data_IF_487698360533
#
_entry.id   IF_487698360533
#
_cell.length_a   1.000
_cell.length_b   1.000
_cell.length_c   1.000
_cell.angle_alpha   90.00
_cell.angle_beta   90.00
_cell.angle_gamma   90.00
#
_symmetry.space_group_name_H-M   'P 1'
#
loop_
_entity.id
_entity.type
_entity.pdbx_description
1 polymer ?
#
# COMPACT_ATOMS: atom_id res chain seq x y z
N UNK A 1 10.66 -7.50 0.04
CA UNK A 1 10.90 -5.98 0.69
C UNK A 1 9.63 -6.44 1.41
N UNK A 2 9.88 -5.02 2.42
CA UNK A 2 8.19 -5.06 3.14
C UNK A 2 8.41 -3.43 3.78
N UNK A 3 7.37 -2.36 2.97
CA UNK A 3 6.95 -1.51 3.84
C UNK A 3 5.64 -1.28 4.90
N UNK A 4 6.19 -0.57 5.68
CA UNK A 4 5.25 -0.55 6.71
C UNK A 4 5.00 0.94 6.87
N UNK A 5 3.64 1.95 6.78
CA UNK A 5 3.16 2.55 7.07
C UNK A 5 2.34 2.65 8.21
N UNK A 6 2.72 3.48 9.12
CA UNK A 6 2.09 3.17 10.65
C UNK A 6 1.50 5.13 10.78
N UNK A 7 0.37 5.74 10.77
CA UNK A 7 -0.41 6.92 11.07
C UNK A 7 -1.42 6.85 12.08
N UNK A 8 -1.15 7.76 13.10
CA UNK A 8 -1.64 8.02 14.22
C UNK A 8 -1.84 9.58 14.77
N UNK A 9 -3.46 9.69 14.25
CA UNK A 9 -4.19 11.18 14.88
C UNK A 9 -4.96 11.15 16.17
N UNK A 10 -4.73 12.12 17.18
CA UNK A 10 -5.55 12.33 18.12
C UNK A 10 -6.19 13.53 17.88
N UNK A 11 -7.36 13.89 18.08
CA UNK A 11 -8.16 15.44 18.00
C UNK A 11 -8.97 15.16 19.23
N UNK A 12 -8.77 16.28 19.87
CA UNK A 12 -10.02 16.63 20.88
C UNK A 12 -10.29 18.05 20.69
N UNK A 13 -11.88 17.84 20.74
CA UNK A 13 -13.21 19.13 21.10
C UNK A 13 -13.29 19.61 21.66
N UNK A 14 -13.04 20.53 21.97
CA UNK A 14 -13.14 20.91 23.71
C UNK A 14 -14.25 22.11 23.72
N UNK A 15 -15.14 21.80 24.55
CA UNK A 15 -16.76 23.30 24.54
C UNK A 15 -15.73 24.80 25.39
N UNK A 16 -16.00 25.56 24.81
CA UNK A 16 -16.01 27.11 25.33
C UNK A 16 -17.19 27.55 26.06
N UNK A 17 -16.76 27.97 27.09
CA UNK A 17 -18.39 28.72 28.40
C UNK A 17 -17.73 30.20 27.96
N UNK A 18 -18.39 30.99 28.46
CA UNK A 18 -18.46 32.43 28.63
C UNK A 18 -19.38 32.80 29.58
N UNK A 19 -18.90 34.07 30.57
CA UNK A 19 -19.11 34.45 31.28
C UNK A 19 -20.27 35.72 30.33
N UNK A 20 -21.49 36.22 30.72
CA UNK A 20 -22.43 36.83 30.66
C UNK A 20 -21.94 38.43 31.07
N UNK A 21 -21.75 38.02 31.88
CA UNK A 21 -20.92 39.49 32.69
C UNK A 21 -19.60 39.30 33.30
N UNK A 22 -19.17 40.56 34.46
CA UNK A 22 -18.33 40.21 35.27
C UNK A 22 -19.19 39.89 37.25
N UNK A 23 -20.37 39.79 36.61
CA UNK A 23 -20.89 39.29 38.21
C UNK A 23 -21.49 37.99 38.03
N UNK A 24 -21.65 37.38 36.96
CA UNK A 24 -22.01 35.98 36.66
C UNK A 24 -21.28 35.22 37.40
N UNK A 25 -21.80 33.91 38.33
CA UNK A 25 -21.13 33.01 39.13
C UNK A 25 -21.35 31.79 38.07
N UNK A 26 -21.88 31.53 37.31
CA UNK A 26 -21.87 30.78 36.25
C UNK A 26 -21.58 30.77 34.59
N UNK A 27 -20.69 30.07 34.13
CA UNK A 27 -20.72 29.88 32.34
C UNK A 27 -21.37 29.73 31.88
N UNK A 28 -21.48 30.56 31.29
CA UNK A 28 -22.54 29.51 29.97
C UNK A 28 -21.74 29.12 28.75
N UNK A 29 -22.46 27.58 28.49
CA UNK A 29 -21.70 27.72 27.18
C UNK A 29 -22.80 27.93 26.13
N UNK A 30 -21.05 27.64 24.98
CA UNK A 30 -21.07 28.54 23.27
C UNK A 30 -22.48 27.87 22.74
N UNK A 31 -22.15 26.81 22.86
CA UNK A 31 -22.82 26.12 22.31
C UNK A 31 -23.01 24.63 22.97
N UNK A 32 -23.93 23.45 22.29
CA UNK A 32 -24.29 22.12 22.91
C UNK A 32 -22.66 21.48 22.88
N UNK A 33 -22.08 21.33 24.55
CA UNK A 33 -20.89 21.21 24.97
C UNK A 33 -20.41 19.69 24.94
N UNK A 34 -20.53 19.08 22.82
CA UNK A 34 -20.36 17.45 23.28
C UNK A 34 -18.54 17.73 23.45
N UNK A 35 -18.28 17.48 24.54
CA UNK A 35 -16.76 17.38 24.64
C UNK A 35 -16.29 16.24 23.73
N UNK A 36 -15.64 15.78 22.58
CA UNK A 36 -15.29 14.73 22.17
C UNK A 36 -13.49 14.64 22.42
N UNK A 37 -12.77 13.50 22.79
CA UNK A 37 -11.90 13.00 21.84
C UNK A 37 -11.74 12.06 21.15
N UNK A 38 -11.31 11.56 20.26
CA UNK A 38 -11.01 10.62 18.96
C UNK A 38 -9.56 10.58 18.83
N UNK A 39 -9.30 9.20 18.59
CA UNK A 39 -8.42 8.95 18.80
C UNK A 39 -8.26 7.60 17.19
N UNK A 40 -7.30 7.95 16.15
CA UNK A 40 -7.56 7.55 15.04
C UNK A 40 -6.29 6.71 14.95
N UNK A 41 -6.26 5.63 14.53
CA UNK A 41 -4.97 4.71 14.10
C UNK A 41 -5.38 4.32 12.81
N UNK A 42 -4.20 4.09 12.04
CA UNK A 42 -3.71 3.66 10.83
C UNK A 42 -2.85 2.88 10.26
N UNK A 43 -2.12 1.68 9.51
CA UNK A 43 -1.28 0.51 9.83
C UNK A 43 -1.76 0.46 8.58
N UNK A 44 -0.69 0.41 7.64
CA UNK A 44 -0.60 -0.54 5.98
C UNK A 44 0.59 -1.25 6.26
N UNK A 45 0.56 -2.51 5.29
CA UNK A 45 1.73 -3.64 5.04
C UNK A 45 1.71 -3.50 3.87
N UNK A 46 2.77 -3.44 2.88
CA UNK A 46 2.92 -4.15 1.70
C UNK A 46 4.18 -5.08 1.97
N UNK A 47 4.08 -5.93 1.64
CA UNK A 47 4.72 -7.80 1.70
C UNK A 47 4.57 -8.08 0.38
N UNK A 48 6.03 -7.59 -0.39
CA UNK A 48 6.94 -8.53 -1.31
C UNK A 48 7.57 -9.28 -1.92
N UNK A 49 6.93 -10.82 -1.99
CA UNK A 49 8.32 -12.04 -1.91
C UNK A 49 8.34 -12.10 -3.61
N UNK A 50 9.35 -12.45 -3.54
CA UNK A 50 10.12 -13.09 -5.44
C UNK A 50 10.82 -14.05 -5.26
N UNK A 51 10.52 -14.87 -5.83
CA UNK A 51 10.91 -16.27 -6.22
C UNK A 51 11.84 -16.20 -8.02
N UNK A 52 13.12 -16.06 -8.29
CA UNK A 52 13.75 -15.90 -9.69
C UNK A 52 14.70 -17.18 -9.72
N UNK A 53 14.74 -17.23 -10.95
CA UNK A 53 15.58 -18.52 -11.90
C UNK A 53 15.89 -17.63 -12.84
N UNK A 54 17.45 -17.40 -12.85
CA UNK A 54 17.98 -16.93 -14.33
C UNK A 54 18.61 -17.78 -14.65
N UNK A 55 19.13 -17.64 -16.05
CA UNK A 55 19.90 -18.70 -16.69
C UNK A 55 20.15 -17.88 -17.93
N UNK A 56 22.16 -17.83 -18.57
CA UNK A 56 22.42 -17.48 -19.42
C UNK A 56 23.74 -18.02 -19.63
N UNK A 57 23.75 -18.25 -21.26
CA UNK A 57 24.50 -19.36 -21.87
C UNK A 57 24.80 -18.99 -22.97
N UNK A 58 26.53 -18.87 -23.36
CA UNK A 58 26.57 -18.22 -25.13
C UNK A 58 27.59 -20.09 -25.82
N UNK A 59 27.08 -20.45 -26.54
CA UNK A 59 27.42 -21.44 -27.20
C UNK A 59 27.91 -20.82 -28.84
N UNK A 60 29.34 -20.58 -28.78
CA UNK A 60 29.58 -20.13 -30.43
C UNK A 60 28.96 -18.71 -30.64
N UNK A 61 28.77 -18.71 -31.26
CA UNK A 61 27.38 -17.66 -31.62
C UNK A 61 25.95 -17.30 -31.14
N UNK A 62 25.91 -18.05 -30.19
CA UNK A 62 24.81 -18.13 -29.86
C UNK A 62 24.77 -17.90 -28.49
N UNK A 63 23.77 -16.85 -28.20
CA UNK A 63 23.29 -16.39 -27.14
C UNK A 63 22.16 -16.54 -26.52
N UNK A 64 21.45 -17.70 -25.21
CA UNK A 64 20.66 -17.35 -25.08
C UNK A 64 20.54 -17.37 -23.28
N UNK A 65 19.38 -16.59 -23.12
CA UNK A 65 19.07 -16.75 -22.11
C UNK A 65 17.39 -16.52 -21.42
N UNK A 66 17.67 -17.06 -20.36
CA UNK A 66 15.90 -17.19 -19.54
C UNK A 66 15.90 -16.79 -18.10
N UNK A 67 14.99 -16.55 -18.04
CA UNK A 67 14.51 -15.73 -16.70
C UNK A 67 13.06 -16.36 -16.19
N UNK A 68 13.09 -16.89 -15.33
CA UNK A 68 11.20 -17.74 -14.89
C UNK A 68 10.98 -17.05 -13.02
N UNK A 69 9.85 -16.76 -13.18
CA UNK A 69 9.74 -16.36 -11.98
C UNK A 69 8.23 -16.64 -10.88
N UNK A 70 8.40 -16.63 -9.62
CA UNK A 70 7.38 -16.30 -9.13
C UNK A 70 7.41 -15.30 -8.41
N UNK A 71 6.64 -14.07 -8.24
CA UNK A 71 6.17 -13.32 -7.15
C UNK A 71 4.65 -13.02 -6.38
N UNK A 72 4.76 -12.84 -5.25
CA UNK A 72 3.50 -12.43 -4.42
C UNK A 72 3.50 -11.58 -3.65
N UNK A 73 2.73 -10.29 -3.93
CA UNK A 73 2.53 -8.81 -3.31
C UNK A 73 1.34 -9.22 -2.39
N UNK A 74 1.39 -8.65 -1.35
CA UNK A 74 0.16 -8.48 -0.25
C UNK A 74 0.28 -7.50 0.34
N UNK A 75 -0.93 -6.61 0.29
CA UNK A 75 -0.97 -5.40 0.92
C UNK A 75 -2.47 -5.58 1.96
N UNK A 76 -2.14 -5.31 2.84
CA UNK A 76 -2.94 -5.40 4.04
C UNK A 76 -3.18 -3.85 5.10
N UNK A 77 -4.57 -3.24 4.98
CA UNK A 77 -4.46 -2.04 5.37
C UNK A 77 -5.68 -2.05 6.26
N UNK A 78 -5.55 -1.37 7.64
CA UNK A 78 -6.60 -1.41 9.08
C UNK A 78 -6.34 -0.20 9.57
N UNK A 79 -7.50 0.48 9.96
CA UNK A 79 -7.95 1.57 10.63
C UNK A 79 -8.73 1.59 11.37
N UNK A 80 -8.59 1.90 12.99
CA UNK A 80 -9.55 2.15 14.08
C UNK A 80 -9.27 3.48 14.73
N UNK A 81 -10.94 3.83 15.02
CA UNK A 81 -11.29 5.41 15.14
C UNK A 81 -12.44 4.87 16.35
N UNK A 82 -11.43 5.59 17.62
CA UNK A 82 -12.11 5.40 18.98
C UNK A 82 -12.43 6.47 19.52
N UNK A 83 -13.65 6.62 19.28
CA UNK A 83 -14.50 8.35 19.72
C UNK A 83 -15.29 7.98 21.34
N UNK A 84 -14.69 9.25 21.99
CA UNK A 84 -15.34 9.10 23.35
C UNK A 84 -15.86 10.29 23.36
N UNK A 85 -17.37 10.61 24.10
CA UNK A 85 -18.55 11.74 24.30
C UNK A 85 -18.29 11.63 25.47
N UNK A 86 -18.82 13.46 26.28
CA UNK A 86 -19.08 13.67 27.71
C UNK A 86 -17.66 13.56 28.66
N UNK A 87 -16.66 13.69 27.86
CA UNK A 87 -15.15 13.70 28.89
C UNK A 87 -15.26 15.14 29.31
N UNK A 88 -15.11 15.37 30.48
CA UNK A 88 -15.18 16.49 31.33
C UNK A 88 -13.44 17.23 30.85
N UNK A 89 -13.65 18.11 30.69
CA UNK A 89 -11.96 19.01 29.98
C UNK A 89 -11.71 19.28 31.42
N UNK A 90 -12.14 19.80 32.06
CA UNK A 90 -11.24 20.09 33.60
C UNK A 90 -10.69 19.34 34.38
N UNK A 91 -10.60 18.06 34.32
CA UNK A 91 -10.12 16.93 34.88
C UNK A 91 -8.49 16.70 34.00
N UNK A 92 -8.00 17.30 33.58
CA UNK A 92 -7.14 17.21 32.79
C UNK A 92 -6.19 16.01 32.14
N UNK A 93 -7.83 15.13 32.62
CA UNK A 93 -6.98 13.94 31.87
C UNK A 93 -6.71 13.79 30.06
N UNK A 94 -5.73 13.13 29.98
CA UNK A 94 -4.52 12.85 29.11
C UNK A 94 -5.66 12.01 27.60
N UNK A 95 -5.11 12.22 26.75
CA UNK A 95 -5.64 11.67 24.98
C UNK A 95 -6.43 10.10 25.19
N UNK A 96 -6.00 9.53 26.46
CA UNK A 96 -5.78 8.47 26.75
C UNK A 96 -7.04 7.45 26.50
N UNK A 97 -7.81 7.26 25.55
CA UNK A 97 -9.13 6.60 25.33
C UNK A 97 -9.11 5.50 26.00
N UNK A 98 -8.12 4.54 26.38
CA UNK A 98 -7.98 3.59 26.98
C UNK A 98 -8.92 3.27 28.79
N UNK A 99 -8.44 4.67 29.34
CA UNK A 99 -8.72 4.76 30.67
C UNK A 99 -10.54 5.00 30.90
N UNK A 100 -11.18 4.24 30.90
CA UNK A 100 -12.80 4.56 30.86
C UNK A 100 -13.02 5.03 32.20
N UNK A 101 -12.55 4.82 33.18
CA UNK A 101 -13.00 4.88 34.52
C UNK A 101 -12.99 6.64 35.14
N UNK A 102 -12.40 7.35 34.35
CA UNK A 102 -12.92 8.93 34.49
C UNK A 102 -13.71 9.46 33.57
N UNK A 103 -14.97 10.27 34.55
CA UNK A 103 -16.22 10.96 33.75
C UNK A 103 -17.58 10.09 33.17
N UNK A 104 -18.48 11.09 33.05
CA UNK A 104 -19.20 10.49 32.52
C UNK A 104 -19.30 10.10 31.30
N UNK A 105 -18.58 9.12 30.68
CA UNK A 105 -18.74 8.88 28.95
C UNK A 105 -20.09 8.62 28.40
N UNK A 106 -20.66 9.19 27.67
CA UNK A 106 -22.47 9.25 27.58
C UNK A 106 -22.43 8.50 26.02
N UNK A 107 -20.99 8.41 25.25
CA UNK A 107 -21.26 7.60 23.94
C UNK A 107 -19.80 7.09 23.89
N UNK A 108 -19.79 5.60 23.31
CA UNK A 108 -18.09 5.52 22.36
C UNK A 108 -18.69 4.98 21.12
N UNK A 109 -17.90 5.13 20.17
CA UNK A 109 -17.87 4.69 19.19
C UNK A 109 -16.58 4.24 18.51
N UNK A 110 -17.02 2.91 17.88
CA UNK A 110 -15.48 2.61 17.56
C UNK A 110 -15.99 2.07 15.57
N UNK A 111 -14.92 2.41 15.14
CA UNK A 111 -14.80 1.88 13.57
C UNK A 111 -13.94 1.36 13.55
N UNK A 112 -13.57 -0.36 12.90
CA UNK A 112 -12.69 -0.63 12.91
C UNK A 112 -12.92 -1.11 11.11
N UNK A 113 -11.66 -0.90 9.64
CA UNK A 113 -11.90 -1.16 9.24
C UNK A 113 -10.56 -1.67 8.74
N UNK A 114 -10.91 -3.05 7.69
CA UNK A 114 -10.03 -3.73 7.12
C UNK A 114 -9.90 -3.99 5.88
N UNK A 115 -8.88 -3.99 5.09
CA UNK A 115 -8.57 -4.46 3.63
C UNK A 115 -7.68 -5.02 3.73
N UNK A 116 -7.87 -6.10 2.23
CA UNK A 116 -6.58 -6.68 1.96
C UNK A 116 -6.89 -7.04 0.63
N UNK A 117 -5.47 -6.78 -0.22
CA UNK A 117 -5.25 -7.17 -1.01
C UNK A 117 -4.27 -8.00 -1.94
N UNK A 118 -4.39 -9.13 -2.73
CA UNK A 118 -3.10 -9.86 -2.97
C UNK A 118 -3.36 -9.96 -4.78
N UNK A 119 -1.55 -9.62 -4.96
CA UNK A 119 -1.53 -10.06 -6.35
C UNK A 119 0.09 -11.45 -6.64
N UNK A 120 -0.74 -12.52 -7.27
CA UNK A 120 0.01 -13.58 -7.64
C UNK A 120 0.69 -13.43 -9.08
N UNK A 121 2.00 -13.37 -9.76
CA UNK A 121 2.07 -13.43 -10.50
C UNK A 121 3.38 -14.42 -10.87
N UNK A 122 3.13 -15.00 -12.16
CA UNK A 122 4.02 -16.29 -12.64
C UNK A 122 4.46 -15.37 -13.78
N UNK A 123 5.74 -15.08 -14.07
CA UNK A 123 6.68 -14.58 -15.29
C UNK A 123 7.88 -15.25 -15.31
N UNK A 124 8.10 -14.90 -16.92
CA UNK A 124 8.87 -15.91 -18.13
C UNK A 124 9.61 -15.15 -18.97
N UNK A 125 10.56 -15.02 -18.94
CA UNK A 125 11.30 -14.30 -20.12
C UNK A 125 12.13 -15.43 -20.57
N UNK A 126 12.59 -15.64 -22.00
CA UNK A 126 13.57 -16.32 -23.15
C UNK A 126 13.68 -15.24 -23.95
N UNK A 127 15.23 -15.36 -23.98
CA UNK A 127 16.23 -14.17 -24.87
C UNK A 127 17.09 -14.90 -25.80
N UNK A 128 16.90 -14.62 -26.94
CA UNK A 128 17.64 -15.54 -27.76
C UNK A 128 18.62 -14.73 -28.51
N UNK A 129 20.09 -14.43 -29.13
CA UNK A 129 20.55 -13.65 -29.86
C UNK A 129 22.05 -14.59 -30.71
N UNK A 130 22.19 -14.02 -31.71
CA UNK A 130 23.12 -14.70 -33.07
C UNK A 130 23.77 -13.60 -33.84
N UNK A 131 24.85 -14.27 -33.08
CA UNK A 131 26.30 -13.59 -33.39
C UNK A 131 26.09 -11.66 -33.24
N UNK A 132 25.88 -11.46 -32.01
CA UNK A 132 25.56 -10.32 -31.56
C UNK A 132 24.92 -9.65 -32.94
N UNK A 133 24.24 -9.62 -33.61
CA UNK A 133 23.26 -9.26 -34.84
C UNK A 133 22.15 -9.26 -34.49
N UNK A 134 21.29 -10.60 -34.30
CA UNK A 134 19.76 -10.99 -34.42
C UNK A 134 19.42 -11.27 -32.73
N UNK A 135 18.19 -10.29 -32.35
CA UNK A 135 17.87 -10.72 -31.11
C UNK A 135 16.44 -10.65 -30.77
N UNK A 136 16.15 -11.91 -30.30
CA UNK A 136 14.58 -11.75 -30.21
C UNK A 136 14.35 -12.52 -28.36
N UNK A 137 13.23 -11.75 -28.20
CA UNK A 137 13.00 -11.93 -27.08
C UNK A 137 11.80 -12.08 -26.94
N UNK A 138 10.97 -13.37 -26.25
CA UNK A 138 9.74 -13.36 -25.30
C UNK A 138 9.36 -13.39 -24.32
N UNK A 139 8.50 -12.77 -23.58
CA UNK A 139 8.38 -12.67 -22.54
C UNK A 139 6.65 -12.80 -21.88
N UNK A 140 6.54 -13.23 -20.87
CA UNK A 140 4.85 -12.90 -20.33
C UNK A 140 5.02 -12.98 -18.81
N UNK A 141 3.71 -12.27 -18.60
CA UNK A 141 3.01 -12.44 -17.13
C UNK A 141 1.93 -12.87 -17.09
N UNK A 142 1.77 -13.85 -16.12
CA UNK A 142 0.41 -14.60 -15.53
C UNK A 142 -0.03 -14.22 -13.95
N UNK A 143 -0.97 -12.50 -14.10
CA UNK A 143 -1.18 -12.31 -13.23
C UNK A 143 -2.45 -12.98 -12.41
N UNK A 144 -2.57 -13.03 -11.02
CA UNK A 144 -3.81 -13.20 -10.23
C UNK A 144 -4.00 -12.17 -9.26
N UNK A 145 -5.52 -11.52 -9.11
CA UNK A 145 -5.53 -10.60 -8.28
C UNK A 145 -6.47 -10.80 -7.76
N UNK A 146 -6.43 -11.02 -5.64
CA UNK A 146 -8.07 -10.85 -5.29
C UNK A 146 -8.72 -9.83 -5.40
N UNK A 147 -8.42 -9.00 -6.48
CA UNK A 147 -9.51 -7.68 -6.37
C UNK A 147 -10.87 -8.39 -7.44
N UNK A 148 -10.41 -9.45 -7.86
CA UNK A 148 -11.48 -10.12 -9.17
C UNK A 148 -12.25 -11.27 -8.88
N UNK A 149 -13.29 -11.25 -8.99
CA UNK A 149 -13.83 -12.43 -8.86
C UNK A 149 -13.07 -13.91 -9.20
N UNK A 150 -13.20 -15.03 -8.06
CA UNK A 150 -12.17 -16.14 -8.38
C UNK A 150 -12.04 -16.70 -9.34
N UNK A 151 -13.31 -16.99 -10.22
CA UNK A 151 -13.63 -17.30 -12.60
C UNK A 151 -12.44 -16.15 -12.91
N UNK A 152 -12.20 -15.31 -12.76
CA UNK A 152 -11.46 -13.89 -13.63
C UNK A 152 -10.21 -13.55 -13.23
N UNK A 153 -9.97 -14.17 -12.35
CA UNK A 153 -8.44 -13.58 -11.74
C UNK A 153 -7.60 -13.07 -12.30
N UNK A 154 -6.96 -14.39 -13.07
CA UNK A 154 -6.12 -14.44 -13.94
C UNK A 154 -6.20 -14.14 -15.03
N UNK A 155 -5.09 -13.41 -15.67
CA UNK A 155 -5.02 -12.78 -16.93
C UNK A 155 -3.26 -13.31 -17.56
N UNK A 156 -3.35 -12.95 -18.43
CA UNK A 156 -2.00 -13.35 -19.42
C UNK A 156 -1.81 -12.16 -20.44
N UNK A 157 -0.28 -11.92 -20.07
CA UNK A 157 0.17 -11.00 -20.59
C UNK A 157 1.63 -11.01 -21.53
N UNK A 158 1.34 -11.32 -22.54
CA UNK A 158 2.58 -12.16 -23.42
C UNK A 158 3.10 -10.85 -24.21
N UNK A 159 4.64 -11.05 -24.30
CA UNK A 159 4.98 -10.02 -25.23
C UNK A 159 6.31 -10.29 -26.13
N UNK A 160 6.64 -10.14 -27.39
CA UNK A 160 7.63 -10.25 -28.08
C UNK A 160 8.17 -9.26 -28.62
N UNK A 161 9.88 -9.41 -28.59
CA UNK A 161 10.24 -8.17 -29.27
C UNK A 161 11.17 -8.83 -30.06
N UNK A 162 11.70 -8.33 -31.08
CA UNK A 162 13.32 -8.35 -31.85
C UNK A 162 13.76 -7.18 -32.47
N UNK A 163 15.23 -7.49 -32.13
CA UNK A 163 16.28 -6.54 -32.53
C UNK A 163 17.39 -7.12 -33.95
N UNK A 164 17.30 -5.56 -34.14
CA UNK A 164 19.36 -6.32 -35.81
C UNK A 164 19.88 -4.99 -35.38
N UNK A 165 21.06 -5.26 -35.19
CA UNK A 165 22.46 -4.64 -35.08
C UNK A 165 22.78 -4.59 -37.05
N UNK A 166 21.70 -3.41 -37.26
CA UNK A 166 22.17 -3.35 -39.04
C UNK A 166 23.67 -2.84 -39.00
N UNK A 167 24.53 -2.69 -38.00
CA UNK A 167 25.97 -2.05 -37.97
C UNK A 167 26.82 -2.66 -38.40
N UNK A 168 26.67 -4.22 -37.86
CA UNK A 168 27.53 -5.45 -37.81
C UNK A 168 27.46 -6.04 -39.18
N UNK A 169 26.47 -5.68 -39.98
CA UNK A 169 26.31 -6.13 -41.10
C UNK A 169 27.09 -5.81 -42.37
N UNK A 170 27.39 -6.51 -43.12
CA UNK A 170 28.75 -7.00 -44.15
C UNK A 170 28.54 -5.68 -45.21
N UNK A 171 27.25 -5.54 -45.42
CA UNK A 171 27.23 -4.06 -46.20
C UNK A 171 27.18 -2.93 -45.77
N UNK A 172 27.54 -2.62 -44.29
CA UNK A 172 27.36 -1.22 -43.59
C UNK A 172 29.08 -1.34 -43.20
N UNK A 173 29.30 -2.42 -43.43
CA UNK A 173 31.17 -2.34 -42.83
C UNK A 173 31.75 -1.00 -43.65
N UNK A 174 31.19 -0.90 -45.25
CA UNK A 174 31.95 -0.02 -45.79
C UNK A 174 31.66 1.73 -45.42
N UNK A 175 30.68 2.05 -44.33
CA UNK A 175 30.47 2.92 -44.12
C UNK A 175 30.68 3.27 -42.59
N UNK A 176 31.89 2.36 -42.12
CA UNK A 176 32.76 2.58 -40.43
C UNK A 176 33.84 3.14 -41.38
#
# INVERSE_FOLDING_TARGET
>A
GADVINDMRSTRNLGVSYYLNEEATEPRPVKDTDYRTSNWNHTAYLINSQLLLDYNKTFGKHNVSGLFGVTNESFTSSSNEIEKKGVDPDLGIGTDITNSTVGNITGKTFVDESNRTSLTSLLGRVGYSYADRYYTEFSFRYDASSKFHKDYRWGFFPSVSLGWRLSEENFMQAYK
#
